data_IF_280898447875
#
_entry.id   IF_280898447875
#
_cell.length_a   1.000
_cell.length_b   1.000
_cell.length_c   1.000
_cell.angle_alpha   90.00
_cell.angle_beta   90.00
_cell.angle_gamma   90.00
#
_symmetry.space_group_name_H-M   'P 1'
#
loop_
_entity.id
_entity.type
_entity.pdbx_description
1 polymer ?
#
# COMPACT_ATOMS: atom_id res chain seq x y z
N UNK A 1 7.86 0.01 8.16
CA UNK A 1 6.34 -1.07 7.90
C UNK A 1 5.35 -0.57 6.76
N UNK A 2 5.82 -1.59 5.83
CA UNK A 2 4.87 -1.19 4.65
C UNK A 2 3.46 -1.88 4.04
N UNK A 3 3.09 -2.49 5.19
CA UNK A 3 1.34 -3.18 4.91
C UNK A 3 0.63 -3.33 6.17
N UNK A 4 -0.25 -3.45 6.28
CA UNK A 4 -1.18 -3.84 7.61
C UNK A 4 -2.13 -4.57 6.77
N UNK A 5 -2.69 -5.08 6.86
CA UNK A 5 -3.92 -6.45 6.25
C UNK A 5 -4.62 -6.66 7.27
N UNK A 6 -5.87 -5.68 7.22
CA UNK A 6 -7.45 -6.19 7.72
C UNK A 6 -8.35 -6.89 6.95
N UNK A 7 -9.53 -7.53 7.26
CA UNK A 7 -10.08 -8.21 6.67
C UNK A 7 -11.15 -7.13 5.70
N UNK A 8 -11.20 -5.98 5.90
CA UNK A 8 -11.55 -4.85 5.17
C UNK A 8 -10.71 -3.73 4.63
N UNK A 9 -9.48 -3.72 5.23
CA UNK A 9 -8.60 -2.79 5.21
C UNK A 9 -7.47 -2.46 5.31
N UNK A 10 -6.72 -2.22 4.28
CA UNK A 10 -5.51 -2.01 3.91
C UNK A 10 -4.23 -1.07 4.20
N UNK A 11 -4.16 -0.84 5.51
CA UNK A 11 -2.80 0.31 5.67
C UNK A 11 -1.67 0.41 4.86
N UNK A 12 -1.40 1.06 4.57
CA UNK A 12 -0.28 1.40 3.40
C UNK A 12 0.83 1.90 4.31
N UNK A 13 1.95 2.24 4.54
CA UNK A 13 2.80 2.65 5.08
C UNK A 13 3.20 3.20 6.62
N UNK A 14 2.34 2.57 7.06
CA UNK A 14 1.31 2.67 8.82
C UNK A 14 2.69 3.47 9.62
N UNK A 15 3.74 2.70 9.29
CA UNK A 15 4.76 3.66 9.81
C UNK A 15 6.31 3.20 9.45
N UNK A 16 6.42 3.77 7.84
CA UNK A 16 7.31 3.74 7.00
C UNK A 16 8.06 5.20 7.36
N UNK A 17 9.24 5.27 7.40
CA UNK A 17 9.99 6.71 7.46
C UNK A 17 9.84 7.06 5.68
N UNK A 18 9.55 8.00 5.88
CA UNK A 18 9.24 9.37 4.75
C UNK A 18 10.26 9.58 3.68
N UNK A 19 11.60 9.29 4.80
CA UNK A 19 12.93 9.67 3.90
C UNK A 19 13.33 8.53 2.90
N UNK A 20 12.91 7.36 3.20
CA UNK A 20 13.68 5.90 2.64
C UNK A 20 12.59 5.78 1.43
N UNK A 21 13.08 5.90 0.35
CA UNK A 21 12.34 5.48 -0.76
C UNK A 21 12.72 4.00 -0.96
N UNK A 22 11.19 3.67 -1.45
CA UNK A 22 10.62 2.27 -1.76
C UNK A 22 10.12 1.23 -2.43
N UNK A 23 10.15 0.57 -3.42
CA UNK A 23 9.42 0.30 -4.29
C UNK A 23 8.78 -1.27 -3.34
N UNK A 24 7.02 -1.80 -3.50
CA UNK A 24 6.90 -2.72 -3.07
C UNK A 24 5.48 -3.76 -3.50
N UNK A 25 5.54 -4.42 -4.10
CA UNK A 25 4.25 -5.32 -4.93
C UNK A 25 3.87 -6.36 -3.30
N UNK A 26 2.60 -6.44 -3.03
CA UNK A 26 2.34 -7.42 -2.08
C UNK A 26 1.27 -7.64 -1.93
N UNK A 27 1.00 -8.99 -1.31
CA UNK A 27 -0.74 -9.71 -1.39
C UNK A 27 -1.35 -9.13 0.01
N UNK A 28 -2.18 -8.81 -0.12
CA UNK A 28 -3.33 -8.20 1.18
C UNK A 28 -4.29 -9.60 0.93
N UNK A 29 -5.54 -9.64 1.75
CA UNK A 29 -6.04 -10.34 2.25
C UNK A 29 -7.69 -10.12 0.56
N UNK A 30 -8.25 -11.25 0.48
CA UNK A 30 -9.46 -11.15 -0.70
C UNK A 30 -8.68 -11.45 -2.26
N UNK A 31 -7.88 -11.96 -2.15
CA UNK A 31 -6.61 -12.27 -3.32
C UNK A 31 -6.37 -10.89 -3.73
N UNK A 32 -6.28 -9.72 -3.31
CA UNK A 32 -5.94 -8.41 -3.38
C UNK A 32 -4.35 -8.42 -3.55
N UNK A 33 -4.41 -7.57 -4.45
CA UNK A 33 -2.58 -6.94 -4.56
C UNK A 33 -2.46 -5.74 -4.42
N UNK A 34 -0.96 -4.98 -3.99
CA UNK A 34 -0.88 -3.64 -3.50
C UNK A 34 0.34 -3.71 -4.36
N UNK A 35 0.43 -2.66 -5.58
CA UNK A 35 1.61 -2.11 -5.71
C UNK A 35 1.99 -0.85 -5.20
N UNK A 36 2.94 -0.20 -4.48
CA UNK A 36 3.30 1.16 -4.83
C UNK A 36 5.22 1.44 -4.79
N UNK A 37 5.14 2.83 -5.44
CA UNK A 37 6.12 3.44 -5.61
C UNK A 37 6.31 4.80 -4.75
N UNK A 38 6.97 4.44 -3.80
CA UNK A 38 7.29 5.55 -3.00
C UNK A 38 9.11 6.45 -2.88
N UNK A 39 8.90 7.41 -3.52
CA UNK A 39 10.20 8.50 -3.65
C UNK A 39 10.22 9.79 -3.11
N UNK A 40 10.80 10.30 -2.84
CA UNK A 40 10.71 11.57 -2.22
C UNK A 40 9.84 12.33 -1.04
N UNK A 41 9.51 11.29 -0.28
CA UNK A 41 8.56 11.43 0.63
C UNK A 41 7.31 11.75 0.12
N UNK A 42 7.01 10.93 -1.16
CA UNK A 42 5.72 10.96 -1.80
C UNK A 42 4.94 9.50 -2.49
N UNK A 43 4.01 9.15 -2.69
CA UNK A 43 3.28 8.35 -3.31
C UNK A 43 3.91 8.77 -4.88
N UNK A 44 4.70 7.98 -5.53
CA UNK A 44 4.43 8.01 -6.98
C UNK A 44 3.72 7.18 -8.10
N UNK A 45 3.56 5.77 -7.78
CA UNK A 45 2.66 5.23 -8.12
C UNK A 45 1.72 4.85 -6.98
N UNK A 46 0.20 4.02 -6.75
CA UNK A 46 -0.56 3.18 -6.13
C UNK A 46 -1.24 2.31 -7.00
N UNK A 47 -1.35 1.02 -6.93
CA UNK A 47 -1.96 0.15 -7.67
C UNK A 47 -2.74 -0.74 -6.83
N UNK A 48 -3.99 -1.20 -6.78
CA UNK A 48 -4.39 -1.81 -5.77
C UNK A 48 -5.31 -2.96 -7.30
N UNK A 49 -5.23 -4.03 -6.95
CA UNK A 49 -5.68 -5.46 -7.65
C UNK A 49 -6.59 -6.32 -7.27
N UNK A 50 -7.80 -6.84 -7.22
CA UNK A 50 -8.57 -5.73 -8.12
C UNK A 50 -9.24 -4.57 -7.58
N UNK A 51 -9.66 -3.67 -8.79
CA UNK A 51 -9.76 -2.24 -8.45
C UNK A 51 -11.13 -2.20 -7.21
N UNK A 52 -11.63 -2.90 -7.46
CA UNK A 52 -12.86 -2.89 -6.28
C UNK A 52 -12.46 -2.43 -4.94
N UNK A 53 -11.26 -3.16 -4.36
CA UNK A 53 -10.18 -3.15 -3.26
C UNK A 53 -9.61 -1.89 -2.97
N UNK A 54 -9.71 -0.50 -4.33
CA UNK A 54 -9.10 0.41 -3.69
C UNK A 54 -9.55 1.42 -2.59
N UNK A 55 -11.18 1.14 -1.91
CA UNK A 55 -11.74 1.82 -1.43
C UNK A 55 -11.32 1.42 0.23
N UNK A 56 -10.54 0.32 0.13
CA UNK A 56 -9.97 -0.52 1.35
C UNK A 56 -8.31 -0.31 1.48
N UNK A 57 -7.91 0.49 0.70
CA UNK A 57 -6.16 1.40 1.13
C UNK A 57 -6.27 2.67 1.48
N UNK A 58 -5.63 2.64 2.84
CA UNK A 58 -5.48 3.78 3.53
C UNK A 58 -3.87 4.26 3.18
N UNK A 59 -3.38 5.45 3.49
CA UNK A 59 -1.63 5.77 3.17
C UNK A 59 -1.63 6.56 4.58
N UNK A 60 -0.95 6.24 5.13
CA UNK A 60 -0.48 6.38 6.58
C UNK A 60 1.12 7.74 6.41
#
# INVERSE_FOLDING_TARGET
>A
MLMQCFPDTILILPCWDKTVDVDFKLHALKNTVVEVSFRSGEIQMLRVTPKSREQDAMIL
#
